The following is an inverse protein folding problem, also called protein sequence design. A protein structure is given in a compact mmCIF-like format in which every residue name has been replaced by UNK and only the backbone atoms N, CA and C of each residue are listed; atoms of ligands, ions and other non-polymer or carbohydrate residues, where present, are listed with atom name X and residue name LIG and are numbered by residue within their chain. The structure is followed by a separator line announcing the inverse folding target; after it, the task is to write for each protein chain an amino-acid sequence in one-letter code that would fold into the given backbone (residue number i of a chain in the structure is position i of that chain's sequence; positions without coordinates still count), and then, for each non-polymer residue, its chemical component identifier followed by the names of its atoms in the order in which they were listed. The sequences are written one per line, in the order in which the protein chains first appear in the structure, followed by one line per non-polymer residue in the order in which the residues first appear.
data_IF_465817921141
#
_entry.id   IF_465817921141
#
_cell.length_a   1.000
_cell.length_b   1.000
_cell.length_c   1.000
_cell.angle_alpha   90.00
_cell.angle_beta   90.00
_cell.angle_gamma   90.00
#
_symmetry.space_group_name_H-M   'P 1'
#
loop_
_entity.id
_entity.type
_entity.pdbx_description
1 polymer ?
#
# COMPACT_ATOMS: atom_id res chain seq x y z
N UNK A 1 -0.89 14.07 14.82
CA UNK A 1 -2.13 13.88 14.10
C UNK A 1 -1.46 13.93 12.36
N UNK A 2 -0.44 14.38 12.04
CA UNK A 2 0.01 14.24 10.33
C UNK A 2 -0.02 12.41 10.30
N UNK A 3 0.39 11.96 10.78
CA UNK A 3 0.48 10.22 10.52
C UNK A 3 -1.11 9.82 10.39
N UNK A 4 -1.72 9.90 11.58
CA UNK A 4 -3.18 9.32 11.20
C UNK A 4 -4.43 10.16 10.19
N UNK A 5 -4.46 11.36 9.77
CA UNK A 5 -4.07 12.01 8.15
C UNK A 5 -3.80 11.01 7.03
N UNK A 6 -3.09 11.22 6.84
CA UNK A 6 -2.11 10.53 6.07
C UNK A 6 -2.60 8.69 5.66
N UNK A 7 -2.46 8.42 6.56
CA UNK A 7 -3.37 7.06 6.23
C UNK A 7 -4.17 7.24 6.11
N UNK A 8 -5.38 7.72 6.83
CA UNK A 8 -6.89 7.56 6.44
C UNK A 8 -6.91 8.08 4.89
N UNK A 9 -6.39 9.33 4.46
CA UNK A 9 -6.56 9.88 3.42
C UNK A 9 -5.79 8.90 2.36
N UNK A 10 -4.38 7.81 2.55
CA UNK A 10 -4.08 7.17 1.41
C UNK A 10 -5.06 6.18 1.68
N UNK A 11 -5.54 5.76 2.67
CA UNK A 11 -6.76 4.46 2.44
C UNK A 11 -7.61 4.52 1.69
N UNK A 12 -8.47 5.82 1.58
CA UNK A 12 -9.44 6.14 1.14
C UNK A 12 -9.25 6.41 -0.18
N UNK A 13 -8.08 6.81 -0.67
CA UNK A 13 -7.34 7.26 -2.17
C UNK A 13 -7.36 5.83 -2.64
N UNK A 14 -6.59 5.74 -2.12
CA UNK A 14 -6.40 4.11 -3.19
C UNK A 14 -7.10 2.74 -3.21
N UNK A 15 -7.95 3.29 -1.91
CA UNK A 15 -9.52 1.85 -2.18
C UNK A 15 -10.35 2.61 -3.98
N UNK A 16 -10.34 3.84 -3.54
CA UNK A 16 -11.44 4.70 -4.85
C UNK A 16 -10.56 4.24 -5.95
N UNK A 17 -9.16 4.65 -5.83
CA UNK A 17 -8.43 4.33 -7.00
C UNK A 17 -8.36 2.76 -8.00
N UNK A 18 -8.16 1.95 -6.56
CA UNK A 18 -8.26 0.40 -6.98
C UNK A 18 -9.81 0.01 -7.35
N UNK A 19 -10.82 1.20 -7.89
CA UNK A 19 -12.30 1.12 -7.90
C UNK A 19 -12.12 0.89 -9.73
N UNK A 20 -11.59 2.36 -10.12
CA UNK A 20 -11.33 2.31 -11.72
C UNK A 20 -10.26 1.67 -11.93
N UNK A 21 -8.93 2.01 -11.81
CA UNK A 21 -7.46 1.81 -11.68
C UNK A 21 -6.54 0.30 -11.64
N UNK A 22 -6.11 -0.19 -12.63
CA UNK A 22 -5.58 -1.11 -11.87
C UNK A 22 -4.36 -1.68 -10.43
N UNK A 23 -4.03 -2.12 -9.67
CA UNK A 23 -3.45 -2.61 -8.28
C UNK A 23 -2.12 -1.55 -8.64
N UNK A 24 -1.49 -0.95 -9.51
CA UNK A 24 -0.50 -0.15 -9.68
C UNK A 24 -0.71 1.13 -8.75
N UNK A 25 -2.14 1.28 -9.07
CA UNK A 25 -2.60 2.92 -8.32
C UNK A 25 -2.23 3.43 -7.16
N UNK A 26 -2.42 2.24 -6.66
CA UNK A 26 -1.85 2.03 -4.65
C UNK A 26 -0.22 2.60 -4.82
N UNK A 27 0.03 2.37 -5.63
CA UNK A 27 1.74 2.63 -5.54
C UNK A 27 1.54 4.48 -5.60
N UNK A 28 1.09 5.00 -6.62
CA UNK A 28 1.12 6.43 -7.40
C UNK A 28 0.31 7.30 -6.51
N UNK A 29 -0.99 6.60 -5.61
CA UNK A 29 -1.18 7.31 -4.80
C UNK A 29 -0.36 7.41 -3.24
N UNK A 30 0.21 6.42 -2.41
CA UNK A 30 0.90 6.50 -1.35
C UNK A 30 2.12 7.56 -1.95
N UNK A 31 2.56 7.46 -3.03
CA UNK A 31 3.25 8.49 -3.41
C UNK A 31 3.09 9.93 -3.15
N UNK A 32 1.67 10.18 -3.65
CA UNK A 32 1.24 11.68 -3.84
C UNK A 32 1.13 12.12 -2.52
N UNK A 33 0.44 11.45 -2.03
CA UNK A 33 0.03 11.69 -0.81
C UNK A 33 1.50 11.87 0.19
N UNK A 34 2.50 11.28 0.37
CA UNK A 34 3.24 11.35 0.84
C UNK A 34 4.09 12.78 -0.08
N UNK A 35 4.33 12.80 -0.78
CA UNK A 35 4.85 14.41 -1.60
C UNK A 35 3.77 15.53 -0.84
N UNK A 36 2.46 15.26 -0.93
CA UNK A 36 1.69 16.67 -0.71
C UNK A 36 2.22 16.75 0.90
N UNK A 37 2.25 15.64 2.01
CA UNK A 37 1.88 15.87 3.36
C UNK A 37 3.12 15.74 4.31
N UNK A 38 3.95 16.74 4.81
CA UNK A 38 4.83 16.82 5.21
C UNK A 38 4.93 16.06 6.37
N UNK A 39 5.97 15.44 6.13
CA UNK A 39 6.58 14.33 7.36
C UNK A 39 8.32 13.52 7.41
N UNK A 40 8.55 12.90 7.94
CA UNK A 40 10.17 12.45 7.93
C UNK A 40 9.81 11.29 7.33
N UNK A 41 10.88 10.87 6.32
CA UNK A 41 11.29 9.80 5.30
C UNK A 41 10.61 8.48 6.02
N UNK A 42 11.27 8.43 7.11
CA UNK A 42 10.81 6.99 8.10
C UNK A 42 9.20 6.93 8.46
N UNK A 43 8.55 7.97 8.51
CA UNK A 43 7.33 8.39 9.05
C UNK A 43 6.18 8.14 7.70
N UNK A 44 6.75 8.32 6.69
CA UNK A 44 6.52 8.52 5.28
C UNK A 44 6.37 7.53 4.64
N UNK A 45 7.14 6.23 5.08
CA UNK A 45 7.09 4.77 4.95
C UNK A 45 6.53 4.48 5.51
N UNK A 46 6.22 4.34 6.75
CA UNK A 46 5.44 3.74 7.65
C UNK A 46 3.84 3.94 7.56
N UNK A 47 3.69 5.00 7.30
CA UNK A 47 2.17 5.62 6.64
C UNK A 47 2.07 4.95 5.55
N UNK A 48 3.09 4.65 4.78
CA UNK A 48 2.06 4.18 3.12
C UNK A 48 2.19 2.52 3.39
N UNK A 49 3.25 1.80 4.27
CA UNK A 49 3.19 0.59 4.20
C UNK A 49 2.08 0.32 5.13
N UNK A 50 1.80 0.83 5.90
CA UNK A 50 0.39 0.65 7.28
C UNK A 50 -0.82 0.68 6.36
N UNK A 51 -0.98 1.94 6.00
CA UNK A 51 -2.32 2.23 4.88
C UNK A 51 -2.61 1.09 3.99
N UNK A 52 -1.39 0.74 2.72
CA UNK A 52 -1.72 -0.49 1.85
C UNK A 52 -1.85 -1.34 2.86
N UNK A 53 -1.06 -2.28 3.56
CA UNK A 53 -1.44 -3.26 4.27
C UNK A 53 -2.84 -3.22 4.48
N UNK A 54 -3.24 -2.43 5.16
CA UNK A 54 -4.56 -2.30 5.78
C UNK A 54 -5.74 -2.31 4.35
N UNK A 55 -5.69 -1.56 3.68
CA UNK A 55 -6.63 -1.23 2.64
C UNK A 55 -6.49 -2.56 1.63
N UNK A 56 -5.45 -3.36 1.28
CA UNK A 56 -5.45 -4.43 0.34
C UNK A 56 -5.48 -5.50 0.88
N UNK A 57 -5.08 -5.47 1.89
CA UNK A 57 -5.48 -6.97 3.13
C UNK A 57 -6.77 -7.19 3.63
N UNK A 58 -7.48 -5.95 4.08
CA UNK A 58 -8.73 -6.01 4.05
C UNK A 58 -9.60 -6.44 2.80
N UNK A 59 -9.50 -5.97 1.72
CA UNK A 59 -10.01 -6.20 0.34
C UNK A 59 -9.42 -7.37 -0.10
N UNK A 60 -8.70 -7.99 0.06
CA UNK A 60 -8.51 -9.34 -0.37
C UNK A 60 -9.11 -10.36 0.82
N UNK A 61 -9.42 -9.84 1.87
CA UNK A 61 -9.69 -10.36 2.96
C UNK A 61 -11.19 -10.84 2.79
N UNK A 62 -11.72 -9.57 2.35
CA UNK A 62 -13.28 -9.54 1.94
C UNK A 62 -13.74 -10.28 0.76
N UNK A 63 -12.93 -10.69 -0.26
CA UNK A 63 -12.95 -10.75 -1.50
C UNK A 63 -13.22 -12.56 -1.20
N UNK A 64 -12.21 -13.17 -0.57
CA UNK A 64 -11.65 -14.16 -0.38
C UNK A 64 -12.87 -14.89 0.54
N UNK A 65 -13.22 -13.89 1.63
CA UNK A 65 -14.70 -14.44 2.88
C UNK A 65 -15.99 -14.53 2.19
N UNK A 66 -16.25 -13.38 0.56
CA UNK A 66 -17.52 -13.86 -0.36
C UNK A 66 -17.33 -15.38 -1.20
N UNK A 67 -15.96 -15.55 -1.04
CA UNK A 67 -16.05 -16.37 -2.22
C UNK A 67 -15.62 -18.24 -1.40
N UNK A 68 -15.93 -17.85 -0.19
CA UNK A 68 -15.88 -18.98 0.39
C UNK A 68 -14.35 -19.83 1.15
N UNK A 69 -13.31 -18.81 0.48
CA UNK A 69 -11.92 -19.30 0.21
C UNK A 69 -11.75 -20.16 -1.38
N UNK A 70 -12.39 -20.55 -1.92
CA UNK A 70 -12.40 -21.74 -3.01
C UNK A 70 -11.51 -21.31 -3.79
N UNK A 71 -11.44 -20.06 -4.36
CA UNK A 71 -10.26 -19.28 -5.27
C UNK A 71 -8.46 -19.66 -4.62
N UNK A 72 -8.77 -19.16 -3.35
CA UNK A 72 -7.23 -18.79 -2.38
C UNK A 72 -6.90 -20.36 -2.41
N UNK A 73 -7.87 -21.58 -2.00
CA UNK A 73 -7.31 -22.44 -1.93
C UNK A 73 -7.07 -23.34 -3.07
N UNK A 74 -7.60 -23.16 -4.19
CA UNK A 74 -7.05 -23.96 -5.32
C UNK A 74 -5.61 -23.56 -6.00
N UNK A 75 -5.23 -22.03 -5.66
CA UNK A 75 -4.37 -21.25 -5.95
C UNK A 75 -2.99 -21.52 -4.94
N UNK A 76 -3.52 -21.50 -3.61
CA UNK A 76 -2.59 -22.35 -2.62
C UNK A 76 -2.61 -23.56 -2.66
N UNK A 77 -3.00 -24.62 -3.69
CA UNK A 77 -2.73 -25.69 -3.90
C UNK A 77 -1.42 -26.32 -4.93
N UNK A 78 -0.93 -26.67 -4.74
CA UNK A 78 0.43 -27.35 -4.89
C UNK A 78 0.66 -27.14 -6.65
N UNK A 79 -0.27 -26.73 -7.18
CA UNK A 79 -0.22 -26.35 -8.80
C UNK A 79 0.62 -25.08 -9.17
N UNK A 80 -0.10 -23.82 -8.37
CA UNK A 80 0.10 -22.36 -8.70
C UNK A 80 1.51 -21.84 -7.40
N UNK A 81 1.09 -22.30 -5.95
CA UNK A 81 1.95 -21.74 -4.76
C UNK A 81 1.83 -22.84 -3.91
N UNK A 82 2.75 -23.65 -3.43
CA UNK A 82 3.32 -24.65 -2.86
C UNK A 82 2.95 -24.05 -1.08
N UNK A 83 1.72 -23.74 -0.58
CA UNK A 83 1.80 -22.92 0.45
C UNK A 83 0.17 -24.09 1.36
N UNK A 84 0.96 -25.02 0.66
CA UNK A 84 -0.09 -26.14 1.64
C UNK A 84 -1.97 -26.30 1.61
N UNK A 85 -2.51 -25.69 0.41
CA UNK A 85 -3.52 -25.05 0.65
C UNK A 85 -3.99 -23.82 1.77
N UNK A 86 -3.21 -23.09 2.13
CA UNK A 86 -4.08 -22.23 3.43
C UNK A 86 -3.57 -20.87 2.83
N UNK A 87 -5.25 -20.56 2.64
CA UNK A 87 -5.73 -19.45 1.93
C UNK A 87 -5.27 -17.97 2.50
N UNK A 88 -5.16 -18.13 4.14
CA UNK A 88 -4.44 -17.01 4.92
C UNK A 88 -3.49 -16.64 5.03
N UNK A 89 -2.67 -17.46 4.75
CA UNK A 89 -0.99 -17.39 4.10
C UNK A 89 -0.96 -16.58 3.11
N UNK A 90 -1.52 -17.01 1.79
CA UNK A 90 -1.43 -16.10 0.77
C UNK A 90 -2.47 -15.04 0.73
N UNK A 91 -3.14 -14.92 1.35
CA UNK A 91 -3.65 -13.43 1.99
C UNK A 91 -2.75 -12.41 2.23
N UNK A 92 -2.08 -13.02 3.43
CA UNK A 92 -1.35 -12.14 4.35
C UNK A 92 0.22 -11.60 3.06
N UNK A 93 0.75 -12.85 2.34
CA UNK A 93 1.51 -12.22 1.31
C UNK A 93 1.02 -11.05 0.76
N UNK A 94 -0.19 -11.42 -0.03
CA UNK A 94 -0.52 -10.40 -0.57
C UNK A 94 -0.69 -9.13 0.08
N UNK A 95 -1.12 -8.64 1.38
CA UNK A 95 -0.72 -7.71 2.36
C UNK A 95 0.64 -7.55 2.49
N UNK A 96 1.60 -8.33 2.14
CA UNK A 96 2.32 -7.66 2.64
C UNK A 96 3.09 -7.11 1.40
N UNK A 97 3.13 -7.36 0.50
CA UNK A 97 3.60 -7.42 -0.93
C UNK A 97 3.08 -5.78 -1.43
N UNK A 98 1.82 -5.48 -1.20
CA UNK A 98 1.37 -3.90 -1.39
C UNK A 98 2.05 -2.95 -0.52
N UNK A 99 2.14 -3.61 1.17
CA UNK A 99 2.79 -2.31 2.12
C UNK A 99 3.87 -2.46 1.61
N UNK A 100 4.75 -3.14 1.50
CA UNK A 100 5.79 -3.01 0.59
C UNK A 100 5.96 -2.15 -0.51
N UNK A 101 5.13 -1.92 -1.50
CA UNK A 101 4.82 -1.47 -2.37
C UNK A 101 4.98 0.19 -2.53
N UNK A 102 3.85 0.13 -1.25
CA UNK A 102 3.09 1.57 -0.53
C UNK A 102 3.92 2.27 0.10
N UNK A 103 5.18 1.54 1.06
CA UNK A 103 5.43 2.10 1.86
C UNK A 103 6.63 2.91 0.72
N UNK A 104 7.19 1.85 0.05
CA UNK A 104 8.61 2.04 -0.53
C UNK A 104 7.74 3.57 -1.74
N UNK A 105 6.83 4.01 -2.26
CA UNK A 105 6.27 4.56 -2.75
C UNK A 105 6.41 5.87 -2.03
N UNK A 106 5.89 6.22 -0.77
CA UNK A 106 5.62 7.06 0.24
C UNK A 106 6.69 7.53 0.54
N UNK A 107 7.96 6.59 0.56
CA UNK A 107 9.03 6.64 1.22
C UNK A 107 9.73 7.92 -0.51
N UNK A 108 9.77 7.39 -1.59
CA UNK A 108 10.27 7.93 -3.02
C UNK A 108 9.45 9.40 -2.65
N UNK A 109 8.36 9.75 -2.72
CA UNK A 109 7.56 11.09 -2.44
C UNK A 109 7.96 11.96 -1.60
N UNK A 110 8.06 11.00 -0.44
CA UNK A 110 8.98 12.21 0.95
C UNK A 110 10.60 12.97 0.51
N UNK A 111 11.28 11.74 -0.44
CA UNK A 111 12.77 12.00 -0.60
C UNK A 111 12.38 12.61 -1.97
N UNK A 112 11.98 12.78 -2.97
CA UNK A 112 11.32 13.60 -3.82
C UNK A 112 11.28 15.16 -3.46
N UNK A 113 10.23 15.48 -2.39
CA UNK A 113 10.11 16.82 -1.81
C UNK A 113 10.98 17.18 -0.92
N UNK A 114 11.24 16.48 -0.35
CA UNK A 114 12.82 16.97 0.58
C UNK A 114 14.00 17.87 -0.79
N UNK A 115 14.11 16.62 -1.21
CA UNK A 115 15.29 17.69 -2.70
C UNK A 115 14.81 18.58 -3.37
N UNK A 116 13.27 18.90 -3.50
CA UNK A 116 13.33 20.16 -4.17
C UNK A 116 12.98 20.81 -3.31
N UNK A 117 12.61 21.06 -1.73
CA UNK A 117 13.34 21.55 -0.82
C UNK A 117 14.13 22.52 -0.13
N UNK A 118 15.30 21.49 -1.07
CA UNK A 118 16.85 21.49 -0.20
C UNK A 118 16.99 22.43 -1.94
N UNK A 119 16.96 22.27 -2.66
CA UNK A 119 17.52 22.88 -3.83
C UNK A 119 16.87 24.80 -3.89
N UNK A 120 15.44 24.49 -3.30
CA UNK A 120 15.31 25.87 -3.32
C UNK A 120 15.29 26.73 -2.44
N UNK A 121 15.77 26.56 -1.52
CA UNK A 121 16.56 27.15 -0.07
C UNK A 121 18.27 27.76 -0.72
N UNK A 122 18.55 26.70 -1.97
CA UNK A 122 20.20 27.11 -2.47
C UNK A 122 19.95 28.26 -3.32
N UNK A 123 18.87 28.63 -3.72
CA UNK A 123 18.52 29.96 -4.79
C UNK A 123 18.44 31.10 -4.22
N UNK A 124 18.34 31.16 -3.26
CA UNK A 124 18.14 32.29 -2.08
C UNK A 124 19.18 32.95 -1.40
#
# INVERSE_FOLDING_TARGET
MKFGVSVLLTIIASFAAGLYLPFWSVALVSFCVAAFIYQKPVMAWLTGFVSIFICWGLLAFWIDSLNDSILSTRMASPGLFPLGGSSSLLLLITAVVGAIIGGMAALSGSLLRRYLDERKASDY
#
